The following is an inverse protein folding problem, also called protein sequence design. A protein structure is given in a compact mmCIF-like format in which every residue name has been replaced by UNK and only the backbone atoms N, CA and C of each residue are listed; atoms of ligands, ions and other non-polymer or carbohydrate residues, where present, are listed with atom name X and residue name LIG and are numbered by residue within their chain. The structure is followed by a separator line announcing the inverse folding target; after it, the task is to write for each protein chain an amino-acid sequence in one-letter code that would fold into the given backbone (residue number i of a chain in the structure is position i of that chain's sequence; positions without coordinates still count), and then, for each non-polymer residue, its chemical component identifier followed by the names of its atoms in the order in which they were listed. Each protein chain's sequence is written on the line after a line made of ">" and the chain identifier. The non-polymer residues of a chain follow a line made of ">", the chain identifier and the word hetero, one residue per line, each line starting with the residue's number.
data_IF_361502431045
#
_entry.id   IF_361502431045
#
_cell.length_a   1.000
_cell.length_b   1.000
_cell.length_c   1.000
_cell.angle_alpha   90.00
_cell.angle_beta   90.00
_cell.angle_gamma   90.00
#
_symmetry.space_group_name_H-M   'P 1'
#
loop_
_entity.id
_entity.type
_entity.pdbx_description
1 polymer ?
#
# COMPACT_ATOMS: atom_id res chain seq x y z
N UNK A 1 11.38 24.35 11.23
CA UNK A 1 11.85 23.64 9.76
C UNK A 1 10.56 24.12 8.79
N UNK A 2 10.06 25.16 8.44
CA UNK A 2 9.19 25.24 7.28
C UNK A 2 9.31 24.21 6.59
N UNK A 3 8.27 23.28 6.12
CA UNK A 3 8.03 22.34 4.63
C UNK A 3 7.98 23.86 3.86
N UNK A 4 9.25 23.37 3.21
CA UNK A 4 9.53 24.03 1.06
C UNK A 4 7.80 24.77 0.52
N UNK A 5 7.93 25.72 0.18
CA UNK A 5 6.50 25.99 -0.41
C UNK A 5 6.24 24.63 -1.77
N UNK A 6 5.72 24.00 -1.78
CA UNK A 6 5.49 23.11 -2.69
C UNK A 6 4.92 24.44 -4.07
N UNK A 7 5.29 25.00 -5.40
CA UNK A 7 5.33 26.06 -6.26
C UNK A 7 3.62 25.29 -6.61
N UNK A 8 2.15 25.69 -6.13
CA UNK A 8 0.75 25.15 -7.18
C UNK A 8 1.46 25.09 -8.49
N UNK A 9 2.51 25.65 -9.38
CA UNK A 9 2.44 25.02 -10.67
C UNK A 9 3.09 23.52 -10.96
N UNK A 10 3.96 23.27 -9.93
CA UNK A 10 4.01 21.42 -10.33
C UNK A 10 3.28 20.58 -10.03
N UNK A 11 2.05 20.66 -9.13
CA UNK A 11 1.22 19.78 -8.72
C UNK A 11 0.60 19.24 -9.70
N UNK A 12 0.80 17.64 -10.39
CA UNK A 12 0.14 17.50 -10.78
C UNK A 12 -1.56 17.47 -11.31
N UNK A 13 -2.14 17.31 -9.53
CA UNK A 13 -3.36 17.38 -9.84
C UNK A 13 -3.87 18.99 -10.17
N UNK A 14 -3.39 19.48 -9.93
CA UNK A 14 -3.71 20.94 -10.05
C UNK A 14 -3.67 21.56 -11.46
N UNK A 15 -2.19 20.68 -11.87
CA UNK A 15 -2.29 21.05 -13.29
C UNK A 15 -3.43 20.37 -14.29
N UNK A 16 -3.31 18.87 -13.89
CA UNK A 16 -4.66 18.25 -14.87
C UNK A 16 -5.94 18.89 -14.70
N UNK A 17 -6.17 20.14 -13.68
CA UNK A 17 -7.57 20.79 -13.55
C UNK A 17 -7.57 21.86 -14.46
N UNK A 18 -6.16 22.72 -14.59
CA UNK A 18 -6.09 23.74 -15.25
C UNK A 18 -6.56 24.13 -16.75
N UNK A 19 -7.23 24.66 -16.94
CA UNK A 19 -8.07 24.72 -18.51
C UNK A 19 -9.22 23.58 -18.60
N UNK A 20 -9.67 22.48 -18.08
CA UNK A 20 -10.71 21.54 -17.75
C UNK A 20 -12.09 22.25 -17.73
N UNK A 21 -12.68 21.82 -18.29
CA UNK A 21 -14.15 21.59 -18.28
C UNK A 21 -14.76 21.52 -16.66
N UNK A 22 -13.54 21.59 -15.49
CA UNK A 22 -13.90 21.18 -14.39
C UNK A 22 -14.26 22.35 -13.39
N UNK A 23 -13.09 23.45 -13.96
CA UNK A 23 -12.82 24.69 -13.72
C UNK A 23 -14.06 25.39 -13.96
N UNK A 24 -14.79 25.24 -15.00
CA UNK A 24 -16.01 26.03 -15.10
C UNK A 24 -16.95 26.57 -14.41
N UNK A 25 -17.59 27.49 -14.04
CA UNK A 25 -18.54 28.51 -13.35
C UNK A 25 -19.90 27.37 -13.57
N UNK A 26 -19.93 26.85 -15.18
CA UNK A 26 -21.11 26.06 -15.61
C UNK A 26 -20.76 24.79 -15.30
N UNK A 27 -20.09 24.12 -15.06
CA UNK A 27 -19.53 22.80 -14.65
C UNK A 27 -20.39 22.12 -13.75
N UNK A 28 -21.57 21.57 -14.04
CA UNK A 28 -22.15 20.32 -13.01
C UNK A 28 -21.82 19.51 -11.76
N UNK A 29 -19.73 19.58 -12.49
CA UNK A 29 -19.13 18.67 -11.63
C UNK A 29 -18.50 19.55 -10.73
N UNK A 30 -17.94 19.70 -9.65
CA UNK A 30 -17.24 20.49 -9.11
C UNK A 30 -16.51 19.66 -7.78
N UNK A 31 -15.09 20.25 -8.76
CA UNK A 31 -14.03 19.38 -7.35
C UNK A 31 -13.40 19.91 -6.61
N UNK A 32 -12.89 19.13 -4.98
CA UNK A 32 -12.58 19.82 -4.05
C UNK A 32 -11.54 19.38 -3.75
N UNK A 33 -10.39 19.92 -4.13
CA UNK A 33 -8.95 19.41 -3.97
C UNK A 33 -8.45 19.76 -2.51
N UNK A 34 -7.98 18.67 -1.75
CA UNK A 34 -7.68 18.96 -0.25
C UNK A 34 -6.44 18.11 -0.21
N UNK A 35 -5.13 18.71 -0.27
CA UNK A 35 -3.86 18.35 0.17
C UNK A 35 -3.35 18.24 1.30
N UNK A 36 -4.35 17.62 2.32
CA UNK A 36 -3.63 17.08 3.83
C UNK A 36 -4.41 16.27 3.93
N UNK A 37 -3.94 15.16 5.02
CA UNK A 37 -4.51 14.52 5.85
C UNK A 37 -5.67 14.89 6.43
N UNK A 38 -7.29 14.56 6.02
CA UNK A 38 -7.93 14.86 7.00
C UNK A 38 -8.11 14.63 8.37
N UNK A 39 -8.76 15.57 9.55
CA UNK A 39 -8.21 15.04 10.80
C UNK A 39 -9.48 16.14 11.42
N UNK A 40 -9.45 16.59 12.75
CA UNK A 40 -10.42 16.96 13.22
C UNK A 40 -9.88 18.61 13.44
N UNK A 41 -8.67 19.12 12.78
CA UNK A 41 -8.05 19.97 13.03
C UNK A 41 -7.39 20.56 11.83
N UNK A 42 -7.95 20.13 10.49
CA UNK A 42 -7.06 20.33 9.08
C UNK A 42 -7.93 21.90 8.78
N UNK A 43 -8.80 22.43 9.21
CA UNK A 43 -8.92 23.48 8.99
C UNK A 43 -9.74 24.11 7.63
N UNK A 44 -10.13 22.97 7.05
CA UNK A 44 -11.47 22.87 5.86
C UNK A 44 -12.89 22.08 6.27
N UNK A 45 -12.87 20.78 6.63
CA UNK A 45 -13.48 19.57 7.10
C UNK A 45 -14.04 19.70 8.60
N UNK A 46 -12.50 19.93 9.19
CA UNK A 46 -12.59 19.40 10.41
C UNK A 46 -13.24 18.03 10.55
N UNK A 47 -12.73 16.93 10.38
CA UNK A 47 -13.67 16.17 10.61
C UNK A 47 -12.55 14.41 10.40
N UNK A 48 -12.53 13.79 10.66
CA UNK A 48 -11.67 12.59 10.93
C UNK A 48 -12.33 12.08 9.40
N UNK A 49 -11.31 10.97 9.44
CA UNK A 49 -11.13 10.22 7.54
C UNK A 49 -12.61 9.86 7.26
N UNK A 50 -13.10 8.67 8.36
CA UNK A 50 -14.01 8.05 8.31
C UNK A 50 -15.43 8.21 8.64
N UNK A 51 -15.66 9.53 8.99
CA UNK A 51 -16.67 10.53 9.08
C UNK A 51 -17.20 11.09 8.31
N UNK A 52 -16.12 11.27 6.90
CA UNK A 52 -16.22 12.10 6.02
C UNK A 52 -16.22 10.68 4.95
N UNK A 53 -15.73 9.45 4.83
CA UNK A 53 -15.99 8.54 4.26
C UNK A 53 -17.46 7.74 4.20
N UNK A 54 -18.27 7.65 5.36
CA UNK A 54 -19.66 7.27 5.27
C UNK A 54 -20.27 8.04 5.18
N UNK A 55 -20.22 9.38 4.35
CA UNK A 55 -20.79 10.55 4.00
C UNK A 55 -20.87 10.25 2.66
N UNK A 56 -19.89 9.65 1.92
CA UNK A 56 -19.77 9.50 0.56
C UNK A 56 -20.59 8.37 -0.16
N UNK A 57 -21.50 8.88 -1.72
CA UNK A 57 -22.32 8.14 -2.54
C UNK A 57 -21.63 7.03 -2.98
N UNK A 58 -20.24 7.54 -3.56
CA UNK A 58 -19.32 6.30 -4.04
C UNK A 58 -18.06 6.65 -4.33
N UNK A 59 -17.02 5.80 -3.43
CA UNK A 59 -15.91 6.16 -3.91
C UNK A 59 -14.89 5.33 -5.28
N UNK A 60 -13.61 5.89 -5.96
CA UNK A 60 -13.13 5.87 -6.96
C UNK A 60 -11.53 5.70 -6.40
N UNK A 61 -11.60 4.27 -6.96
CA UNK A 61 -9.66 4.25 -6.46
C UNK A 61 -9.52 4.12 -7.97
N UNK A 62 -9.34 4.29 -9.01
CA UNK A 62 -8.43 3.86 -10.44
C UNK A 62 -7.17 3.28 -10.67
N UNK A 63 -6.70 2.69 -9.54
CA UNK A 63 -5.51 2.45 -9.18
C UNK A 63 -5.29 1.66 -10.45
N UNK A 64 -3.22 2.04 -11.15
CA UNK A 64 -2.50 1.37 -12.05
C UNK A 64 -1.83 0.27 -11.03
N UNK A 65 -1.26 0.84 -9.90
CA UNK A 65 -0.20 -0.36 -8.93
C UNK A 65 -0.74 0.02 -7.35
N UNK A 66 -1.56 -1.07 -7.68
CA UNK A 66 -1.83 -1.65 -5.55
C UNK A 66 -2.04 -2.57 -5.25
N UNK A 67 -0.80 -3.25 -4.57
CA UNK A 67 -0.75 -4.63 -4.42
C UNK A 67 -1.97 -5.41 -3.66
N UNK A 68 -2.69 -4.54 -2.62
CA UNK A 68 -3.63 -4.78 -2.11
C UNK A 68 -5.18 -4.26 -2.42
N UNK A 69 -5.07 -2.83 -1.65
CA UNK A 69 -6.74 -1.92 -1.67
C UNK A 69 -6.79 -1.81 -0.64
N UNK A 70 -6.28 -1.20 0.56
CA UNK A 70 -7.34 -1.20 1.90
C UNK A 70 -8.05 -0.01 1.50
N UNK A 71 -7.87 1.21 0.80
CA UNK A 71 -8.49 2.28 0.68
C UNK A 71 -10.10 1.75 0.00
N UNK A 72 -10.13 0.85 -1.22
CA UNK A 72 -11.19 0.24 -1.41
C UNK A 72 -12.11 -0.78 -0.55
N UNK A 73 -11.34 -1.58 0.45
CA UNK A 73 -11.91 -2.65 1.18
C UNK A 73 -12.62 -1.59 2.29
N UNK A 74 -11.45 -0.35 3.28
CA UNK A 74 -12.41 0.11 3.60
C UNK A 74 -13.79 0.44 3.36
N UNK A 75 -13.77 1.26 2.16
CA UNK A 75 -14.78 1.99 1.68
C UNK A 75 -15.99 1.06 1.44
N UNK A 76 -16.13 -0.47 1.50
CA UNK A 76 -17.18 -0.72 1.04
C UNK A 76 -17.47 -1.60 2.17
N UNK A 77 -16.53 -1.83 3.59
CA UNK A 77 -16.67 -1.82 5.46
C UNK A 77 -17.70 -1.09 5.62
N UNK A 78 -17.58 0.29 5.37
CA UNK A 78 -18.31 1.40 5.45
C UNK A 78 -19.68 1.62 4.73
N UNK A 79 -20.19 0.28 4.19
CA UNK A 79 -21.03 0.37 2.77
C UNK A 79 -21.04 1.28 1.95
N UNK A 80 -20.22 1.77 1.37
CA UNK A 80 -19.66 2.56 0.58
C UNK A 80 -19.51 1.75 -0.74
N UNK A 81 -20.25 2.14 -1.77
CA UNK A 81 -20.02 1.38 -3.09
C UNK A 81 -18.94 1.90 -3.52
N UNK A 82 -17.96 1.15 -4.47
CA UNK A 82 -16.95 1.55 -4.92
C UNK A 82 -16.20 0.87 -5.88
N UNK A 83 -15.74 2.08 -6.66
CA UNK A 83 -15.05 1.84 -8.34
C UNK A 83 -13.80 0.93 -8.53
N UNK A 84 -13.41 0.24 -8.70
CA UNK A 84 -11.78 0.34 -8.94
C UNK A 84 -11.10 -0.44 -9.96
N UNK A 85 -9.83 -1.38 -9.89
CA UNK A 85 -9.44 -1.93 -11.44
C UNK A 85 -8.92 -2.97 -10.91
N UNK A 86 -9.04 -3.82 -12.61
CA UNK A 86 -8.35 -5.28 -12.42
C UNK A 86 -6.63 -5.16 -12.10
N UNK A 87 -6.15 -4.35 -11.90
CA UNK A 87 -4.54 -3.80 -11.71
C UNK A 87 -4.27 -3.74 -10.00
N UNK A 88 -5.30 -3.42 -9.34
CA UNK A 88 -5.49 -3.54 -7.84
C UNK A 88 -5.91 -5.14 -7.48
N UNK A 89 -4.82 -5.54 -6.36
CA UNK A 89 -5.16 -6.64 -5.51
C UNK A 89 -6.27 -6.70 -5.35
N UNK A 90 -7.22 -5.64 -4.57
CA UNK A 90 -8.29 -5.61 -4.26
C UNK A 90 -9.68 -6.30 -5.13
N UNK A 91 -9.55 -5.35 -6.62
CA UNK A 91 -10.11 -5.73 -7.78
C UNK A 91 -10.06 -7.11 -8.22
N UNK A 92 -9.00 -7.78 -8.16
CA UNK A 92 -8.55 -9.31 -8.20
C UNK A 92 -9.29 -10.36 -7.39
N UNK A 93 -9.69 -10.03 -6.26
CA UNK A 93 -10.09 -10.33 -5.02
C UNK A 93 -11.59 -10.34 -5.71
N UNK A 94 -12.18 -9.01 -5.30
CA UNK A 94 -13.61 -9.12 -5.37
C UNK A 94 -14.00 -10.23 -6.64
N UNK A 95 -13.41 -10.16 -8.02
CA UNK A 95 -13.82 -10.55 -9.49
C UNK A 95 -14.04 -12.55 -9.04
N UNK A 96 -13.10 -12.60 -7.74
CA UNK A 96 -13.25 -14.13 -7.38
C UNK A 96 -14.93 -14.63 -6.81
N UNK A 97 -15.37 -13.30 -6.62
CA UNK A 97 -16.57 -13.78 -5.72
C UNK A 97 -17.88 -13.65 -7.00
N UNK A 98 -19.02 -14.18 -6.86
CA UNK A 98 -20.04 -14.01 -8.22
C UNK A 98 -21.23 -12.96 -8.50
N UNK A 99 -21.01 -12.52 -6.84
CA UNK A 99 -22.08 -11.48 -6.85
C UNK A 99 -21.08 -9.99 -5.92
N UNK A 100 -21.28 -9.50 -6.45
CA UNK A 100 -20.51 -7.92 -5.75
C UNK A 100 -20.76 -6.54 -6.46
N UNK A 101 -22.77 -6.19 -6.55
CA UNK A 101 -23.24 -5.17 -6.98
C UNK A 101 -22.67 -3.72 -6.49
N UNK A 102 -22.06 -3.87 -4.96
CA UNK A 102 -21.27 -3.29 -3.86
C UNK A 102 -20.12 -2.70 -5.10
N UNK A 103 -19.31 -3.23 -5.80
CA UNK A 103 -18.08 -2.80 -5.92
C UNK A 103 -18.14 -3.36 -7.82
N UNK A 104 -18.05 -2.08 -8.47
CA UNK A 104 -17.12 -1.91 -9.84
C UNK A 104 -15.90 -2.18 -10.18
N UNK A 105 -15.23 -3.35 -10.93
CA UNK A 105 -14.45 -3.77 -11.61
C UNK A 105 -13.98 -3.32 -12.72
N UNK A 106 -12.99 -2.24 -12.73
CA UNK A 106 -12.81 -1.87 -14.37
C UNK A 106 -11.38 -1.98 -14.66
N UNK A 107 -11.68 -3.68 -16.19
CA UNK A 107 -10.40 -3.26 -16.63
C UNK A 107 -9.75 -2.28 -17.17
N UNK A 108 -8.58 -2.63 -16.60
CA UNK A 108 -7.56 -1.69 -16.90
C UNK A 108 -6.03 -2.82 -17.40
N UNK A 109 -5.34 -2.21 -18.60
CA UNK A 109 -3.97 -2.43 -19.26
C UNK A 109 -2.92 -1.16 -19.46
N UNK A 110 -2.12 -1.11 -19.78
CA UNK A 110 -1.41 -0.56 -20.47
C UNK A 110 -1.48 0.34 -21.76
N UNK A 111 -2.76 -0.19 -22.01
CA UNK A 111 -2.91 0.43 -23.51
C UNK A 111 -4.61 0.72 -23.84
N UNK A 112 -5.69 0.91 -22.42
CA UNK A 112 -6.84 1.24 -22.47
C UNK A 112 -7.49 2.51 -21.61
N UNK A 113 -6.42 3.38 -21.48
CA UNK A 113 -6.53 4.28 -20.54
C UNK A 113 -8.09 4.75 -20.69
N UNK A 114 -8.52 5.28 -22.42
CA UNK A 114 -9.93 5.68 -22.72
C UNK A 114 -10.24 4.61 -22.42
N UNK A 115 -10.77 3.68 -22.43
CA UNK A 115 -12.11 2.48 -22.43
C UNK A 115 -12.07 2.76 -20.56
N UNK A 116 -11.19 3.10 -19.79
CA UNK A 116 -11.08 3.20 -18.53
C UNK A 116 -12.17 4.26 -17.93
N UNK A 117 -11.79 5.56 -18.60
CA UNK A 117 -12.07 6.86 -18.13
C UNK A 117 -13.58 6.66 -19.12
N UNK A 118 -13.88 6.14 -20.02
CA UNK A 118 -15.08 5.84 -19.93
C UNK A 118 -16.21 5.16 -19.44
N UNK A 119 -15.46 4.42 -18.88
CA UNK A 119 -16.43 3.08 -18.36
C UNK A 119 -16.34 4.18 -16.91
N UNK A 120 -15.49 4.45 -16.37
CA UNK A 120 -15.46 5.43 -14.93
C UNK A 120 -17.03 6.41 -14.96
N UNK A 121 -16.93 6.94 -15.72
CA UNK A 121 -17.63 8.06 -16.22
C UNK A 121 -19.00 7.57 -16.28
N UNK A 122 -19.18 6.47 -16.86
CA UNK A 122 -20.89 5.75 -17.60
C UNK A 122 -20.97 5.23 -15.90
N UNK A 123 -20.03 4.48 -15.28
CA UNK A 123 -20.19 3.75 -13.50
C UNK A 123 -20.61 5.35 -12.52
N UNK A 124 -20.01 6.48 -13.06
CA UNK A 124 -20.75 7.21 -12.11
C UNK A 124 -22.29 8.13 -12.42
N UNK A 125 -22.01 8.02 -13.56
CA UNK A 125 -23.39 8.61 -13.98
C UNK A 125 -24.82 7.66 -13.52
N UNK A 126 -23.98 6.45 -13.80
CA UNK A 126 -25.40 5.28 -13.50
C UNK A 126 -25.70 5.31 -11.81
N UNK A 127 -24.60 5.36 -11.08
CA UNK A 127 -24.73 5.51 -9.58
C UNK A 127 -25.65 6.80 -9.16
N UNK A 128 -25.44 8.34 -10.19
CA UNK A 128 -26.24 9.44 -9.93
C UNK A 128 -27.50 9.18 -9.75
N UNK A 129 -27.83 8.42 -11.15
CA UNK A 129 -29.76 7.75 -11.49
C UNK A 129 -29.96 6.82 -10.87
N UNK A 130 -29.51 6.35 -9.63
CA UNK A 130 -30.21 5.31 -8.67
C UNK A 130 -31.22 5.33 -8.11
N UNK A 131 -32.50 5.34 -7.94
CA UNK A 131 -33.45 5.36 -6.66
C UNK A 131 -32.83 4.93 -5.42
N UNK A 132 -33.87 4.81 -4.28
CA UNK A 132 -33.12 4.60 -2.83
C UNK A 132 -33.19 3.37 -2.17
N UNK A 133 -34.04 2.79 -3.22
CA UNK A 133 -34.14 0.95 -3.11
C UNK A 133 -33.41 0.77 -3.77
N UNK A 134 -32.40 0.99 -5.09
CA UNK A 134 -31.11 0.53 -5.61
C UNK A 134 -30.21 0.90 -4.78
N UNK A 135 -30.27 2.29 -4.47
CA UNK A 135 -28.83 2.80 -3.40
C UNK A 135 -28.50 1.87 -2.25
N UNK A 136 -30.07 1.30 -1.47
CA UNK A 136 -29.68 0.20 -0.53
C UNK A 136 -29.15 -0.96 -0.87
N UNK A 137 -29.33 -1.87 -2.04
CA UNK A 137 -29.06 -2.88 -2.41
C UNK A 137 -27.62 -3.40 -2.51
N UNK A 138 -27.46 -1.69 -3.27
CA UNK A 138 -25.59 -1.64 -3.80
C UNK A 138 -24.80 -1.35 -1.99
N UNK A 139 -25.45 -0.80 -1.30
CA UNK A 139 -24.75 -0.29 -0.25
C UNK A 139 -24.83 -1.39 0.51
N UNK A 140 -25.61 -2.51 0.66
CA UNK A 140 -25.94 -3.77 1.61
C UNK A 140 -24.78 -4.78 0.82
N UNK A 141 -24.58 -5.16 -0.59
CA UNK A 141 -24.06 -5.71 -1.14
C UNK A 141 -22.50 -5.23 -0.96
N UNK A 142 -22.41 -4.24 -0.50
CA UNK A 142 -20.78 -3.53 -0.52
C UNK A 142 -20.42 -4.43 0.86
N UNK A 143 -21.15 -4.07 1.75
CA UNK A 143 -20.85 -4.12 3.16
C UNK A 143 -20.36 -5.77 3.46
N UNK A 144 -21.95 -6.96 3.04
CA UNK A 144 -21.97 -8.06 2.70
C UNK A 144 -20.26 -8.86 1.86
N UNK A 145 -20.03 -7.86 0.75
CA UNK A 145 -18.54 -8.25 0.24
C UNK A 145 -17.20 -8.04 1.58
N UNK A 146 -17.22 -6.70 2.43
CA UNK A 146 -16.21 -6.53 3.48
C UNK A 146 -16.22 -7.79 4.01
N UNK A 147 -17.63 -8.06 4.23
CA UNK A 147 -17.24 -9.70 5.75
C UNK A 147 -16.60 -10.77 4.95
N UNK A 148 -16.60 -10.85 3.85
CA UNK A 148 -15.63 -12.14 3.13
C UNK A 148 -14.27 -11.89 3.39
N UNK A 149 -13.89 -10.23 3.41
CA UNK A 149 -12.50 -10.17 3.53
C UNK A 149 -12.12 -10.27 5.27
N UNK A 150 -12.85 -10.55 6.07
CA UNK A 150 -12.15 -10.71 7.25
C UNK A 150 -10.83 -11.44 7.68
N UNK A 151 -10.36 -11.45 8.33
CA UNK A 151 -9.41 -11.99 9.12
C UNK A 151 -9.71 -13.41 9.01
N UNK A 152 -10.72 -13.98 9.82
CA UNK A 152 -11.17 -15.40 10.00
C UNK A 152 -11.07 -15.84 8.79
N UNK A 153 -11.71 -15.63 7.64
CA UNK A 153 -11.34 -16.14 6.37
C UNK A 153 -10.35 -16.30 5.89
N UNK A 154 -9.41 -15.08 6.08
CA UNK A 154 -8.12 -15.46 5.01
C UNK A 154 -6.97 -15.97 5.70
N UNK A 155 -6.99 -16.16 6.86
CA UNK A 155 -5.99 -16.77 7.94
C UNK A 155 -6.05 -18.19 7.44
N UNK A 156 -6.58 -18.60 7.09
CA UNK A 156 -6.52 -20.33 6.36
C UNK A 156 -4.93 -19.93 5.21
N UNK A 157 -5.03 -19.25 4.43
CA UNK A 157 -3.83 -19.08 3.59
C UNK A 157 -2.75 -19.17 4.40
N UNK A 158 -2.48 -18.26 5.59
CA UNK A 158 -1.18 -18.51 6.09
C UNK A 158 -0.98 -20.23 6.77
N UNK A 159 -2.13 -20.74 6.82
CA UNK A 159 -1.72 -21.96 7.73
C UNK A 159 -1.61 -22.73 6.66
N UNK A 160 -2.04 -22.45 5.86
CA UNK A 160 -0.96 -23.58 4.43
C UNK A 160 -0.18 -23.49 4.05
N UNK A 161 -0.10 -21.89 3.86
CA UNK A 161 1.50 -21.87 3.35
C UNK A 161 2.58 -21.46 4.63
N UNK A 162 2.21 -21.91 5.89
CA UNK A 162 2.79 -22.64 6.88
C UNK A 162 3.13 -24.39 6.66
N UNK A 163 2.06 -24.80 6.50
CA UNK A 163 2.39 -26.15 6.50
C UNK A 163 3.28 -26.42 5.09
N UNK A 164 3.07 -26.63 4.32
CA UNK A 164 3.70 -26.38 3.09
C UNK A 164 5.26 -25.64 3.26
N UNK A 165 5.55 -24.65 3.68
CA UNK A 165 6.86 -24.39 4.28
C UNK A 165 7.54 -25.61 4.85
N UNK A 166 6.63 -26.37 6.39
CA UNK A 166 7.39 -27.23 6.82
C UNK A 166 7.22 -28.43 6.23
N UNK A 167 6.74 -28.84 5.84
CA UNK A 167 6.56 -30.15 4.45
C UNK A 167 8.25 -30.16 3.83
N UNK A 168 8.03 -28.90 3.00
CA UNK A 168 8.97 -28.68 2.48
C UNK A 168 10.08 -28.64 3.10
N UNK A 169 10.17 -28.17 4.24
CA UNK A 169 11.69 -28.67 5.10
C UNK A 169 11.88 -29.60 5.32
N UNK A 170 10.79 -30.58 5.78
CA UNK A 170 11.22 -32.13 5.81
C UNK A 170 11.77 -32.87 4.73
N UNK A 171 11.15 -32.46 3.86
CA UNK A 171 11.84 -32.79 2.55
C UNK A 171 13.03 -32.83 1.88
N UNK A 172 13.75 -31.44 2.39
CA UNK A 172 14.63 -30.77 2.06
C UNK A 172 15.63 -31.93 2.69
N UNK A 173 15.28 -31.74 4.07
CA UNK A 173 16.22 -32.99 5.44
C UNK A 173 16.29 -34.21 4.87
N UNK A 174 15.35 -35.34 4.86
CA UNK A 174 15.23 -36.45 4.61
C UNK A 174 16.02 -36.67 3.58
N UNK A 175 15.70 -35.89 1.96
CA UNK A 175 16.78 -35.74 0.78
C UNK A 175 18.23 -35.64 1.25
N UNK A 176 18.66 -34.67 2.11
CA UNK A 176 20.06 -34.83 2.56
C UNK A 176 20.60 -36.29 3.18
N UNK A 177 19.41 -36.74 3.88
CA UNK A 177 19.96 -37.91 4.84
C UNK A 177 20.34 -39.13 3.80
N UNK A 178 19.53 -39.09 2.69
CA UNK A 178 19.36 -40.64 1.77
C UNK A 178 20.02 -40.49 0.80
N UNK A 179 20.05 -39.32 -0.56
CA UNK A 179 21.42 -39.09 -1.16
C UNK A 179 22.43 -39.49 -1.42
N UNK A 180 22.92 -39.43 0.08
CA UNK A 180 24.36 -38.92 0.64
C UNK A 180 24.87 -40.58 1.35
N UNK A 181 24.61 -41.75 0.30
CA UNK A 181 25.70 -42.68 1.15
C UNK A 181 26.67 -42.92 1.03
N UNK A 182 27.31 -42.01 1.71
CA UNK A 182 28.50 -42.90 1.95
C UNK A 182 29.89 -41.72 2.38
N UNK A 183 30.08 -41.02 3.58
CA UNK A 183 31.07 -40.84 4.26
C UNK A 183 31.03 -40.03 5.66
N UNK A 184 31.72 -40.40 6.79
CA UNK A 184 31.46 -40.63 8.25
C UNK A 184 32.25 -39.17 8.16
N UNK A 185 32.74 -38.06 7.11
CA UNK A 185 33.83 -37.02 7.17
C UNK A 185 32.74 -35.91 6.83
N UNK A 186 31.82 -36.39 5.97
CA UNK A 186 30.45 -35.13 5.50
C UNK A 186 29.58 -34.44 7.26
N UNK A 187 29.84 -34.12 7.90
CA UNK A 187 29.59 -33.06 8.66
C UNK A 187 28.61 -32.60 8.19
N UNK A 188 27.12 -33.34 7.76
CA UNK A 188 25.89 -32.08 7.56
C UNK A 188 25.83 -31.07 8.38
N UNK A 189 26.49 -29.99 7.72
CA UNK A 189 26.33 -28.81 8.42
C UNK A 189 24.63 -28.81 9.06
N UNK A 190 24.07 -29.80 9.79
CA UNK A 190 22.99 -29.39 10.75
C UNK A 190 23.42 -27.76 11.26
N UNK A 191 23.35 -26.82 10.47
CA UNK A 191 22.67 -25.32 11.32
C UNK A 191 21.84 -25.83 11.75
N UNK A 192 21.60 -27.34 12.60
CA UNK A 192 20.26 -26.64 13.64
C UNK A 192 20.58 -25.14 13.86
N UNK A 193 19.87 -24.18 13.02
CA UNK A 193 19.16 -23.39 13.92
C UNK A 193 18.77 -24.05 15.52
N UNK A 194 19.47 -24.34 16.41
CA UNK A 194 19.52 -24.03 17.79
C UNK A 194 18.51 -22.68 17.40
N UNK A 195 17.54 -22.47 17.63
CA UNK A 195 16.75 -21.29 18.22
C UNK A 195 17.10 -21.09 19.50
N UNK A 196 18.77 -20.94 19.34
CA UNK A 196 19.34 -20.01 20.41
C UNK A 196 18.12 -19.07 20.46
N UNK A 197 17.18 -19.00 21.50
CA UNK A 197 16.50 -17.85 22.19
C UNK A 197 17.70 -17.42 22.61
N UNK A 198 18.15 -16.22 21.65
CA UNK A 198 18.88 -15.37 22.12
C UNK A 198 18.33 -14.47 23.45
N UNK A 199 18.36 -14.99 24.23
CA UNK A 199 18.43 -14.03 25.48
C UNK A 199 19.20 -12.99 25.14
N UNK A 200 18.82 -11.44 25.07
CA UNK A 200 19.83 -10.40 24.92
C UNK A 200 20.25 -10.42 25.80
N UNK A 201 21.78 -10.64 25.44
CA UNK A 201 22.59 -10.52 26.63
C UNK A 201 22.85 -9.27 26.14
N UNK A 202 22.34 -8.12 27.15
CA UNK A 202 22.35 -6.70 26.86
C UNK A 202 23.93 -6.46 27.61
N UNK A 203 24.83 -6.81 27.01
CA UNK A 203 25.94 -6.14 27.44
C UNK A 203 26.30 -4.72 27.18
N UNK A 204 26.04 -3.51 28.19
CA UNK A 204 26.60 -1.83 28.10
C UNK A 204 27.45 -2.51 27.40
N UNK A 205 28.28 -2.35 26.18
CA UNK A 205 29.09 -1.54 25.54
C UNK A 205 29.10 0.01 25.15
N UNK A 206 29.36 0.03 26.23
CA UNK A 206 29.79 1.63 26.45
C UNK A 206 31.22 1.62 25.06
N UNK A 207 30.66 1.66 23.76
CA UNK A 207 31.64 2.43 22.52
C UNK A 207 31.84 3.34 23.41
N UNK A 208 32.98 4.16 23.59
CA UNK A 208 32.98 5.77 23.69
C UNK A 208 33.13 6.03 22.68
N UNK A 209 32.71 6.89 21.54
CA UNK A 209 32.61 7.18 19.94
C UNK A 209 33.82 8.44 20.13
N UNK A 210 34.38 8.52 21.48
CA UNK A 210 35.72 9.66 20.34
C UNK A 210 36.42 9.04 19.43
N UNK A 211 36.04 9.43 17.97
CA UNK A 211 36.47 9.70 17.42
C UNK A 211 37.65 10.52 16.98
N UNK A 212 38.96 10.32 16.99
CA UNK A 212 40.31 11.00 16.83
C UNK A 212 40.00 12.61 16.35
N UNK A 213 40.42 13.60 17.17
CA UNK A 213 40.32 14.89 16.61
C UNK A 213 40.36 15.42 14.98
N UNK A 214 41.47 14.12 14.27
CA UNK A 214 41.70 14.20 12.99
C UNK A 214 40.35 14.10 11.86
N UNK A 215 39.73 13.18 12.77
CA UNK A 215 38.18 12.79 11.92
C UNK A 215 36.88 13.24 12.02
N UNK A 216 36.98 14.47 13.14
CA UNK A 216 36.10 15.33 13.67
C UNK A 216 35.16 15.50 12.39
N UNK A 217 35.64 16.44 11.00
CA UNK A 217 35.36 16.68 10.38
C UNK A 217 34.53 15.91 9.63
N UNK A 218 34.39 14.18 9.76
CA UNK A 218 33.86 13.08 8.69
C UNK A 218 32.80 12.88 9.56
N UNK A 219 32.95 13.03 10.92
CA UNK A 219 31.76 12.81 11.54
C UNK A 219 30.48 13.77 11.50
N UNK A 220 31.21 15.02 11.28
CA UNK A 220 30.45 15.94 11.42
C UNK A 220 29.33 15.91 10.26
N UNK A 221 30.31 15.87 8.73
CA UNK A 221 29.73 15.69 7.28
C UNK A 221 28.76 14.16 7.32
N UNK A 222 29.19 13.39 8.11
CA UNK A 222 27.97 12.11 8.15
C UNK A 222 26.55 12.59 8.68
N UNK A 223 26.70 13.24 10.14
CA UNK A 223 25.38 13.97 10.57
C UNK A 223 24.89 14.80 9.51
N UNK A 224 25.37 15.19 8.38
CA UNK A 224 24.69 16.37 7.58
C UNK A 224 24.37 15.52 6.18
N UNK A 225 23.26 15.55 5.56
CA UNK A 225 22.41 14.95 5.01
C UNK A 225 23.60 15.18 3.58
N UNK A 226 23.77 16.40 3.29
CA UNK A 226 24.74 17.14 2.18
C UNK A 226 25.32 16.07 1.18
N UNK A 227 26.27 15.33 2.17
CA UNK A 227 27.25 14.14 1.31
C UNK A 227 26.45 13.17 0.24
N UNK A 228 24.87 12.90 0.58
CA UNK A 228 24.58 12.06 -0.16
C UNK A 228 23.89 12.89 -1.50
N UNK A 229 24.25 14.07 -1.57
CA UNK A 229 24.01 14.87 -2.61
C UNK A 229 25.36 15.39 -3.47
N UNK A 230 26.65 15.92 -2.65
CA UNK A 230 27.82 16.33 -3.37
C UNK A 230 28.34 14.69 -4.20
N UNK A 231 28.67 14.81 -5.01
CA UNK A 231 29.60 13.46 -5.98
C UNK A 231 30.69 13.36 -4.93
N UNK A 232 31.36 14.22 -4.98
CA UNK A 232 33.18 14.44 -4.46
C UNK A 232 33.20 13.84 -2.95
N UNK A 233 31.94 14.34 -2.09
CA UNK A 233 31.72 13.94 -0.85
C UNK A 233 31.74 12.24 -0.59
N UNK A 234 30.89 11.86 -1.92
CA UNK A 234 30.62 10.12 -1.90
C UNK A 234 31.95 9.58 -2.24
N UNK A 235 32.33 10.17 -3.33
CA UNK A 235 33.85 9.57 -3.76
C UNK A 235 34.44 9.00 -2.27
N UNK A 236 34.80 10.05 -1.52
CA UNK A 236 35.15 10.25 -0.09
C UNK A 236 34.69 9.09 1.03
N UNK A 237 33.54 9.01 0.97
CA UNK A 237 33.40 8.08 2.04
C UNK A 237 32.97 6.66 1.50
N UNK A 238 32.94 6.11 -0.20
CA UNK A 238 33.12 5.12 -0.81
C UNK A 238 35.15 4.54 -0.90
N UNK A 239 36.01 5.85 -0.52
CA UNK A 239 36.87 5.08 -0.27
C UNK A 239 37.35 5.09 1.32
N UNK A 240 36.69 4.68 2.09
CA UNK A 240 37.26 4.98 3.66
C UNK A 240 36.28 3.53 3.90
N UNK A 241 35.23 2.82 3.07
CA UNK A 241 34.42 1.45 3.70
C UNK A 241 35.73 0.16 2.76
#
# INVERSE_FOLDING_TARGET
>A
HDPLPREPDWDPIVNSLKGSILTRQDSKVKVIFVPTYLNKTDGIFNKDYYELLVGMDVTVFASYYEPWGYTPLESVAFSVPTITTTLAGFGLWVDKHREHAGVEVIRRDDFNDQEVQEKISDALLRFSALDSRHINEVRVSASDLSMTALWEHLFSAYEQAYSEAVESSIVRTNRAVLDDGGAKTEQINFVRQQLFVEKPNWSRMMVDKTLPKRLHALEELSRNLWWCWNPGARDLFEGID
#
